data_IF_312201167464
#
_entry.id   IF_312201167464
#
_cell.length_a   1.000
_cell.length_b   1.000
_cell.length_c   1.000
_cell.angle_alpha   90.00
_cell.angle_beta   90.00
_cell.angle_gamma   90.00
#
_symmetry.space_group_name_H-M   'P 1'
#
loop_
_entity.id
_entity.type
_entity.pdbx_description
1 polymer ?
#
# COMPACT_ATOMS: atom_id res chain seq x y z
N UNK A 1 -15.29 -2.79 16.46
CA UNK A 1 -15.16 -2.91 18.12
C UNK A 1 -13.44 -2.21 17.53
N UNK A 2 -13.31 -1.09 18.56
CA UNK A 2 -12.02 -0.34 18.59
C UNK A 2 -10.81 -1.53 18.88
N UNK A 3 -9.62 -1.84 18.15
CA UNK A 3 -8.65 -2.38 18.54
C UNK A 3 -7.95 -2.16 19.65
N UNK A 4 -8.23 -0.84 19.99
CA UNK A 4 -7.39 -0.43 21.56
C UNK A 4 -9.00 0.27 22.35
N UNK A 5 -8.58 0.06 23.74
CA UNK A 5 -9.40 0.14 24.60
C UNK A 5 -9.74 1.86 25.25
N UNK A 6 -9.23 2.77 24.55
CA UNK A 6 -9.04 4.19 24.91
C UNK A 6 -8.72 4.95 23.60
N UNK A 7 -9.58 4.21 22.71
CA UNK A 7 -9.40 5.03 21.05
C UNK A 7 -11.27 6.32 21.34
N UNK A 8 -10.51 7.67 20.72
CA UNK A 8 -11.29 8.37 20.50
C UNK A 8 -11.49 8.42 19.01
N UNK A 9 -12.75 7.82 18.53
CA UNK A 9 -13.22 8.12 16.93
C UNK A 9 -13.56 9.88 16.52
N UNK A 10 -12.88 10.33 15.67
CA UNK A 10 -14.08 11.66 15.63
C UNK A 10 -14.09 11.74 13.91
N UNK A 11 -15.18 12.15 14.01
CA UNK A 11 -15.74 12.32 12.70
C UNK A 11 -15.20 13.71 11.86
N UNK A 12 -14.43 13.97 11.18
CA UNK A 12 -14.17 15.44 10.20
C UNK A 12 -15.02 15.39 9.09
N UNK A 13 -15.19 17.00 9.08
CA UNK A 13 -15.88 17.30 7.15
C UNK A 13 -14.90 17.35 6.32
N UNK A 14 -13.24 17.75 6.76
CA UNK A 14 -12.84 18.26 5.98
C UNK A 14 -12.15 19.34 5.08
N UNK A 15 -11.64 19.23 4.40
CA UNK A 15 -10.67 20.90 3.63
C UNK A 15 -12.01 21.25 2.97
N UNK A 16 -12.95 20.62 2.03
CA UNK A 16 -13.88 21.41 0.77
C UNK A 16 -15.09 21.55 1.65
N UNK A 17 -15.58 21.74 2.97
CA UNK A 17 -16.51 22.21 3.63
C UNK A 17 -16.45 23.00 5.45
N UNK A 18 -14.44 23.83 4.75
CA UNK A 18 -14.24 24.78 5.71
C UNK A 18 -14.84 26.08 6.08
N UNK A 19 -15.40 26.57 4.68
CA UNK A 19 -15.98 27.55 4.43
C UNK A 19 -17.74 27.24 5.09
N UNK A 20 -17.99 25.88 5.25
CA UNK A 20 -19.33 26.21 6.10
C UNK A 20 -19.55 26.89 7.43
N UNK A 21 -20.55 27.35 7.97
CA UNK A 21 -20.93 28.02 9.36
C UNK A 21 -20.70 27.34 10.38
N UNK A 22 -21.15 25.60 10.29
CA UNK A 22 -21.10 24.55 11.27
C UNK A 22 -19.71 24.10 11.55
N UNK A 23 -18.67 24.53 10.37
CA UNK A 23 -17.66 23.62 10.26
C UNK A 23 -16.76 23.34 11.98
N UNK A 24 -16.54 24.52 12.33
CA UNK A 24 -15.84 24.32 13.81
C UNK A 24 -16.36 24.05 14.50
N UNK A 25 -18.26 24.11 14.64
CA UNK A 25 -19.05 23.95 15.85
C UNK A 25 -19.39 22.47 15.88
N UNK A 26 -19.11 21.54 14.34
CA UNK A 26 -19.80 19.85 14.30
C UNK A 26 -18.22 19.56 15.70
N UNK A 27 -16.87 19.86 14.96
CA UNK A 27 -15.86 19.33 15.57
C UNK A 27 -15.42 19.55 17.35
N UNK A 28 -15.86 21.00 17.66
CA UNK A 28 -15.94 21.43 18.89
C UNK A 28 -16.63 20.62 20.10
N UNK A 29 -18.25 20.06 19.25
CA UNK A 29 -19.13 19.26 19.86
C UNK A 29 -18.53 17.93 20.74
N UNK A 30 -18.08 17.60 19.36
CA UNK A 30 -17.15 16.15 19.81
C UNK A 30 -16.36 16.25 20.35
N UNK A 31 -14.68 16.91 20.16
CA UNK A 31 -14.20 16.90 21.44
C UNK A 31 -14.59 17.28 22.80
N UNK A 32 -15.62 18.26 23.30
CA UNK A 32 -16.21 18.31 24.47
C UNK A 32 -16.44 17.69 24.94
N UNK A 33 -16.79 16.44 24.40
CA UNK A 33 -17.44 14.98 25.09
C UNK A 33 -15.86 14.21 25.15
N UNK A 34 -14.83 14.01 24.73
CA UNK A 34 -14.21 13.10 24.27
C UNK A 34 -13.03 13.27 25.72
N UNK A 35 -12.35 12.29 25.69
CA UNK A 35 -11.28 12.21 26.94
C UNK A 35 -10.66 12.95 26.24
N UNK A 36 -10.15 13.99 27.35
CA UNK A 36 -8.49 14.76 26.53
C UNK A 36 -7.18 13.41 26.76
N UNK A 37 -7.15 12.99 27.63
CA UNK A 37 -5.93 11.77 28.19
C UNK A 37 -5.95 10.29 27.58
N UNK A 38 -5.90 10.24 25.73
CA UNK A 38 -5.64 9.19 25.05
C UNK A 38 -4.46 8.80 24.08
N UNK A 39 -4.51 7.96 23.70
CA UNK A 39 -3.17 7.32 22.87
C UNK A 39 -3.71 7.35 21.34
N UNK A 40 -4.72 6.57 21.19
CA UNK A 40 -5.13 6.32 20.30
C UNK A 40 -6.08 7.21 19.56
N UNK A 41 -6.34 7.64 18.68
CA UNK A 41 -6.88 9.24 17.75
C UNK A 41 -6.86 7.67 16.39
N UNK A 42 -8.46 7.88 16.00
CA UNK A 42 -9.20 7.64 14.90
C UNK A 42 -10.11 8.84 14.20
N UNK A 43 -9.54 9.48 12.70
CA UNK A 43 -10.56 10.44 12.37
C UNK A 43 -10.79 9.52 11.10
N UNK A 44 -11.90 9.96 10.83
CA UNK A 44 -12.92 9.58 10.02
C UNK A 44 -13.85 9.90 8.90
N UNK A 45 -14.49 9.31 7.74
CA UNK A 45 -14.97 10.25 7.05
C UNK A 45 -13.95 10.89 6.30
N UNK A 46 -13.23 12.02 6.44
CA UNK A 46 -12.54 12.78 5.11
C UNK A 46 -11.13 13.07 6.19
N UNK A 47 -10.14 13.50 5.46
CA UNK A 47 -8.94 14.03 6.13
C UNK A 47 -8.88 15.33 6.88
N UNK A 48 -8.76 15.70 7.75
CA UNK A 48 -8.89 17.23 8.55
C UNK A 48 -8.52 18.14 7.61
N UNK A 49 -9.57 19.72 7.75
CA UNK A 49 -9.08 20.68 6.94
C UNK A 49 -7.93 21.43 8.19
N UNK A 50 -7.23 22.32 7.83
CA UNK A 50 -6.34 23.02 8.70
C UNK A 50 -6.88 23.99 9.59
N UNK A 51 -8.32 24.38 10.26
CA UNK A 51 -8.83 24.42 11.39
C UNK A 51 -9.31 23.35 12.17
N UNK A 52 -9.98 22.09 11.60
CA UNK A 52 -10.29 20.83 12.27
C UNK A 52 -8.59 20.59 12.99
N UNK A 53 -7.48 20.58 12.64
CA UNK A 53 -6.29 19.47 12.73
C UNK A 53 -5.67 20.84 13.92
N UNK A 54 -6.19 22.37 13.68
CA UNK A 54 -5.93 23.36 14.83
C UNK A 54 -7.12 22.70 16.36
N UNK A 55 -8.22 22.71 16.04
CA UNK A 55 -8.92 22.20 17.01
C UNK A 55 -9.03 20.67 17.88
N UNK A 56 -7.60 20.06 17.01
CA UNK A 56 -7.56 18.60 17.45
C UNK A 56 -6.17 18.42 17.92
N UNK A 57 -5.29 19.32 17.37
CA UNK A 57 -4.32 19.83 18.13
C UNK A 57 -4.23 20.39 19.05
N UNK A 58 -4.97 21.23 19.86
CA UNK A 58 -5.30 22.00 20.89
C UNK A 58 -6.38 21.16 22.18
N UNK A 59 -6.68 19.99 21.56
CA UNK A 59 -7.18 18.91 22.77
C UNK A 59 -6.15 17.59 22.99
N UNK A 60 -5.76 17.40 22.13
CA UNK A 60 -4.68 16.34 22.40
C UNK A 60 -3.48 16.53 22.61
N UNK A 61 -2.67 15.31 23.10
CA UNK A 61 -0.96 16.05 23.71
C UNK A 61 0.22 14.78 23.34
N UNK A 62 -0.88 13.45 23.60
CA UNK A 62 0.00 12.55 23.65
C UNK A 62 -0.64 11.74 22.52
N UNK A 63 -0.55 11.59 21.95
CA UNK A 63 -1.42 11.07 20.65
C UNK A 63 -0.11 10.02 20.34
N UNK A 64 0.09 8.23 20.33
CA UNK A 64 0.65 7.20 19.87
C UNK A 64 0.37 6.50 18.62
N UNK A 65 -0.85 5.92 18.84
CA UNK A 65 -1.21 5.98 17.24
C UNK A 65 -2.64 6.68 16.66
N UNK A 66 -2.17 6.65 15.60
CA UNK A 66 -3.19 7.54 14.60
C UNK A 66 -3.45 7.21 13.50
N UNK A 67 -4.99 6.99 13.06
CA UNK A 67 -5.46 6.51 12.31
C UNK A 67 -6.31 7.29 11.74
N UNK A 68 -6.10 7.56 9.92
CA UNK A 68 -6.69 8.74 9.29
C UNK A 68 -7.34 7.97 7.77
N UNK A 69 -8.70 8.50 8.17
CA UNK A 69 -9.12 8.10 6.90
C UNK A 69 -9.78 9.11 5.77
N UNK A 70 -9.42 8.76 4.48
CA UNK A 70 -9.93 10.43 3.72
C UNK A 70 -10.99 10.21 2.80
N UNK A 71 -11.97 9.30 3.19
CA UNK A 71 -12.54 9.05 2.40
C UNK A 71 -13.54 9.27 1.46
N UNK A 72 -14.29 9.53 1.00
CA UNK A 72 -14.80 10.35 -0.65
C UNK A 72 -13.41 10.77 -1.81
N UNK A 73 -13.71 12.26 -0.76
CA UNK A 73 -12.39 12.96 -1.40
C UNK A 73 -11.05 12.49 -1.95
N UNK A 74 -10.32 11.57 -1.13
CA UNK A 74 -9.40 10.55 -1.32
C UNK A 74 -8.23 11.89 -1.27
N UNK A 75 -8.26 12.53 -0.81
CA UNK A 75 -7.05 13.91 -0.69
C UNK A 75 -6.46 13.67 0.79
N UNK A 76 -5.49 13.77 0.87
CA UNK A 76 -4.78 13.81 1.72
C UNK A 76 -4.01 15.50 2.38
N UNK A 77 -4.37 15.77 3.66
CA UNK A 77 -4.02 17.07 4.53
C UNK A 77 -2.92 16.33 5.82
N UNK A 78 -1.64 16.04 5.57
CA UNK A 78 -1.20 15.04 6.79
C UNK A 78 0.04 15.94 6.84
N UNK A 79 0.06 17.43 6.52
CA UNK A 79 0.93 18.17 7.00
C UNK A 79 1.23 19.19 8.10
N UNK A 80 -0.39 19.37 9.02
CA UNK A 80 -0.88 19.73 10.00
C UNK A 80 -0.71 19.19 11.32
N UNK A 81 -0.02 17.55 10.99
CA UNK A 81 0.02 16.73 12.13
C UNK A 81 1.03 17.16 13.03
N UNK A 82 0.45 17.39 14.57
CA UNK A 82 1.50 17.78 15.01
C UNK A 82 3.12 16.91 15.48
N UNK A 83 3.90 17.88 14.99
CA UNK A 83 5.14 17.15 15.50
C UNK A 83 5.64 16.49 16.68
N UNK A 84 5.00 17.22 17.84
CA UNK A 84 5.35 17.03 18.81
C UNK A 84 4.76 15.20 19.66
N UNK A 85 3.88 14.87 18.67
CA UNK A 85 2.87 14.17 19.33
C UNK A 85 3.88 12.47 19.42
N UNK A 86 4.53 11.71 20.59
CA UNK A 86 4.55 10.63 20.12
C UNK A 86 4.41 9.88 19.13
N UNK A 87 3.71 9.74 17.73
CA UNK A 87 3.11 8.56 17.41
C UNK A 87 4.20 7.46 16.91
N UNK A 88 3.97 6.04 17.83
CA UNK A 88 4.56 5.08 17.38
C UNK A 88 4.32 4.34 16.59
N UNK A 89 2.44 4.26 15.93
CA UNK A 89 1.79 3.77 14.13
C UNK A 89 0.80 5.02 14.07
N UNK A 90 1.10 4.74 12.69
CA UNK A 90 0.37 5.77 12.07
C UNK A 90 -0.09 4.66 10.58
N UNK A 91 -1.53 4.54 10.68
CA UNK A 91 -2.44 4.22 9.82
C UNK A 91 -3.13 5.27 8.55
N UNK A 92 -2.88 5.14 7.54
CA UNK A 92 -3.69 6.19 6.31
C UNK A 92 -4.47 5.35 5.20
N UNK A 93 -5.69 5.48 5.19
CA UNK A 93 -6.11 4.69 4.42
C UNK A 93 -6.94 5.47 3.43
N UNK A 94 -7.36 4.87 2.24
CA UNK A 94 -7.93 5.56 1.08
C UNK A 94 -7.62 6.47 0.30
N UNK A 95 -6.15 7.59 0.59
CA UNK A 95 -5.97 8.33 -0.13
C UNK A 95 -5.54 8.10 -1.48
N UNK A 96 -5.84 9.12 -2.40
CA UNK A 96 -5.63 8.62 -3.76
C UNK A 96 -4.81 9.55 -4.32
N UNK A 97 -3.89 9.50 -5.21
CA UNK A 97 -3.04 10.67 -5.91
C UNK A 97 -2.04 11.51 -5.00
N UNK A 98 -2.12 11.55 -3.91
CA UNK A 98 -1.86 12.91 -3.19
C UNK A 98 -0.58 12.46 -2.79
N UNK A 99 0.34 13.88 -2.47
CA UNK A 99 1.76 13.64 -2.04
C UNK A 99 1.80 13.71 -0.50
N UNK A 100 2.34 13.01 0.09
CA UNK A 100 2.77 13.09 1.62
C UNK A 100 3.53 14.17 1.98
N UNK A 101 2.73 14.98 2.93
CA UNK A 101 4.24 16.31 3.41
C UNK A 101 4.52 15.99 4.81
N UNK A 102 3.88 14.81 5.76
CA UNK A 102 4.27 15.29 6.76
C UNK A 102 5.40 14.29 7.08
N UNK A 103 6.61 14.81 7.89
CA UNK A 103 7.88 14.49 8.46
C UNK A 103 7.65 13.21 8.81
N UNK A 104 6.02 12.63 9.75
CA UNK A 104 5.82 11.16 10.14
C UNK A 104 6.28 10.10 9.00
N UNK A 105 5.74 10.34 7.96
CA UNK A 105 5.81 9.67 6.73
C UNK A 105 7.20 9.92 5.96
N UNK A 106 7.51 11.13 5.71
CA UNK A 106 9.27 11.17 4.82
C UNK A 106 10.00 11.32 5.38
N UNK A 107 10.35 11.16 7.01
CA UNK A 107 11.80 11.70 7.44
C UNK A 107 11.62 9.98 8.15
N UNK A 108 10.05 9.18 8.32
CA UNK A 108 10.37 8.00 9.05
C UNK A 108 10.66 8.07 10.39
N UNK A 109 9.75 8.89 11.22
CA UNK A 109 9.47 9.34 12.30
C UNK A 109 8.57 7.99 12.91
N UNK A 110 7.50 7.58 12.54
CA UNK A 110 6.68 6.41 12.81
C UNK A 110 7.52 5.02 13.08
N UNK A 111 7.22 4.24 14.27
CA UNK A 111 7.80 2.85 13.99
C UNK A 111 6.89 2.09 12.98
N UNK A 112 5.86 2.23 12.69
CA UNK A 112 5.01 1.13 12.08
C UNK A 112 4.07 2.11 11.44
N UNK A 113 4.36 2.39 10.01
CA UNK A 113 3.79 2.88 8.81
C UNK A 113 2.48 1.71 8.19
N UNK A 114 1.59 1.94 8.24
CA UNK A 114 0.37 1.13 7.35
C UNK A 114 -0.12 1.94 6.64
N UNK A 115 -0.04 1.76 5.01
CA UNK A 115 -0.97 2.35 4.17
C UNK A 115 -2.11 1.43 3.19
N UNK A 116 -3.43 1.40 4.14
CA UNK A 116 -4.70 0.69 3.25
C UNK A 116 -5.23 1.44 2.25
N UNK A 117 -5.33 0.23 1.26
CA UNK A 117 -6.45 0.86 0.12
C UNK A 117 -6.31 2.20 -0.33
N UNK A 118 -4.65 2.54 0.03
CA UNK A 118 -4.39 3.89 -1.20
C UNK A 118 -3.85 3.90 -2.58
N UNK A 119 -4.06 4.85 -3.23
CA UNK A 119 -4.03 4.52 -4.71
C UNK A 119 -2.69 6.05 -5.50
N UNK A 120 -2.02 5.57 -6.13
CA UNK A 120 -1.22 6.66 -6.70
C UNK A 120 -0.19 7.55 -5.47
N UNK A 121 0.02 6.95 -4.39
CA UNK A 121 0.50 8.01 -3.50
C UNK A 121 2.23 8.29 -4.22
N UNK A 122 2.28 9.69 -3.72
CA UNK A 122 3.79 10.03 -4.26
C UNK A 122 4.09 10.62 -2.61
N UNK A 123 5.67 10.08 -2.83
CA UNK A 123 6.61 10.48 -1.20
C UNK A 123 7.36 12.03 -1.54
N UNK A 124 7.35 12.78 -3.28
CA UNK A 124 8.31 13.41 -3.31
C UNK A 124 7.38 13.75 -4.55
N UNK A 125 7.97 15.19 -5.16
CA UNK A 125 7.68 15.95 -6.46
C UNK A 125 6.40 16.70 -6.24
N UNK A 126 5.66 17.45 -7.10
CA UNK A 126 4.40 18.12 -6.94
C UNK A 126 3.34 17.63 -6.25
N UNK A 127 2.44 18.27 -5.60
CA UNK A 127 0.98 18.04 -5.02
C UNK A 127 0.07 17.88 -6.51
N UNK A 128 -0.78 17.15 -6.10
CA UNK A 128 -2.56 16.95 -7.03
C UNK A 128 -2.67 18.55 -7.93
N UNK A 129 -2.66 19.38 -6.78
CA UNK A 129 -3.01 21.15 -7.33
C UNK A 129 -2.17 21.40 -7.97
N UNK A 130 -0.45 21.44 -7.87
CA UNK A 130 0.44 21.94 -8.91
C UNK A 130 0.62 21.22 -9.96
N UNK A 131 0.01 19.59 -9.85
CA UNK A 131 0.19 18.86 -11.13
C UNK A 131 -1.01 19.73 -12.30
N UNK A 132 -2.23 19.69 -11.50
CA UNK A 132 -3.40 20.47 -12.39
C UNK A 132 -2.78 21.18 -12.86
N UNK A 133 -2.37 22.71 -11.83
CA UNK A 133 -2.80 23.79 -12.60
C UNK A 133 -1.54 23.61 -13.89
N UNK A 134 -0.44 22.53 -13.87
CA UNK A 134 0.42 23.09 -14.55
C UNK A 134 0.27 22.16 -15.68
N UNK A 135 -0.77 21.45 -15.36
CA UNK A 135 -1.28 20.65 -16.79
C UNK A 135 -2.19 21.82 -17.59
N UNK A 136 -2.73 22.69 -17.10
CA UNK A 136 -3.82 23.26 -17.23
C UNK A 136 -2.87 24.52 -18.26
N UNK A 137 -2.15 25.32 -17.59
CA UNK A 137 -0.47 25.92 -18.20
C UNK A 137 -0.37 25.56 -19.34
N UNK A 138 -0.13 24.17 -19.54
CA UNK A 138 0.74 24.08 -20.69
C UNK A 138 -0.06 23.55 -21.58
N UNK A 139 -1.92 23.54 -21.70
CA UNK A 139 -3.05 22.96 -22.08
C UNK A 139 -3.09 24.52 -23.24
N UNK A 140 -2.82 25.54 -21.98
CA UNK A 140 -3.07 26.66 -22.33
C UNK A 140 -2.33 27.72 -23.58
N UNK A 141 -0.94 27.03 -23.58
CA UNK A 141 0.13 27.21 -23.88
C UNK A 141 0.30 26.39 -25.49
N UNK A 142 -0.50 25.36 -25.86
CA UNK A 142 -0.19 24.35 -26.58
C UNK A 142 0.42 23.35 -26.61
N UNK A 143 1.40 22.86 -25.45
CA UNK A 143 2.02 22.15 -25.47
C UNK A 143 1.70 20.69 -24.62
N UNK A 144 0.10 20.67 -24.34
CA UNK A 144 -0.75 19.27 -24.20
C UNK A 144 -1.77 19.73 -24.45
N UNK A 145 -2.57 18.61 -25.00
CA UNK A 145 -3.60 18.44 -25.12
C UNK A 145 -5.21 17.96 -23.59
N UNK A 146 -5.74 18.96 -23.99
CA UNK A 146 -7.26 18.64 -23.11
C UNK A 146 -7.62 17.21 -23.58
N UNK A 147 -8.12 16.65 -22.14
CA UNK A 147 -9.05 15.46 -22.93
C UNK A 147 -10.53 15.79 -21.72
N UNK A 148 -11.27 15.10 -22.96
CA UNK A 148 -12.55 15.45 -22.95
C UNK A 148 -13.58 14.13 -22.48
N UNK A 149 -14.18 13.88 -22.05
CA UNK A 149 -15.65 12.71 -22.12
C UNK A 149 -16.67 13.94 -22.96
N UNK A 150 -17.58 13.07 -23.47
CA UNK A 150 -18.85 13.55 -23.92
C UNK A 150 -19.87 12.64 -22.95
N UNK A 151 -20.88 13.49 -21.99
CA UNK A 151 -22.01 13.05 -21.05
C UNK A 151 -23.16 13.17 -22.97
N UNK A 152 -24.23 12.46 -22.12
CA UNK A 152 -25.45 12.19 -23.06
C UNK A 152 -26.11 13.20 -23.19
N UNK A 153 -26.37 14.03 -22.35
CA UNK A 153 -27.63 14.97 -21.92
C UNK A 153 -26.49 16.56 -21.85
N UNK A 154 -27.10 17.60 -22.23
CA UNK A 154 -26.62 18.83 -22.21
C UNK A 154 -26.34 19.55 -23.89
N UNK A 155 -26.13 20.69 -23.69
CA UNK A 155 -26.01 21.06 -25.31
C UNK A 155 -24.28 21.00 -25.77
N UNK A 156 -23.91 20.74 -26.51
CA UNK A 156 -22.70 20.30 -27.38
C UNK A 156 -21.25 21.00 -26.53
N UNK A 157 -21.19 21.77 -25.75
CA UNK A 157 -20.85 22.62 -24.83
C UNK A 157 -20.56 22.02 -23.17
N UNK A 158 -21.51 21.78 -22.99
CA UNK A 158 -22.32 21.48 -22.50
C UNK A 158 -22.30 20.02 -21.84
N UNK A 159 -22.04 19.24 -22.91
CA UNK A 159 -21.61 17.79 -22.67
C UNK A 159 -20.32 17.52 -22.57
N UNK A 160 -19.04 18.60 -23.01
CA UNK A 160 -17.64 18.09 -22.63
C UNK A 160 -17.55 18.41 -21.30
N UNK A 161 -17.37 17.39 -20.72
CA UNK A 161 -16.38 17.43 -19.40
C UNK A 161 -15.08 17.61 -19.68
N UNK A 162 -14.08 18.42 -19.27
CA UNK A 162 -12.29 18.00 -19.55
C UNK A 162 -12.09 17.22 -18.36
N UNK A 163 -11.66 15.97 -18.50
CA UNK A 163 -10.60 14.93 -17.16
C UNK A 163 -9.88 15.57 -17.29
N UNK A 164 -9.17 15.47 -16.17
CA UNK A 164 -7.68 15.51 -15.68
C UNK A 164 -7.02 14.16 -14.97
N UNK A 165 -6.57 13.39 -16.02
CA UNK A 165 -5.85 11.97 -15.13
C UNK A 165 -4.29 12.29 -14.22
N UNK A 166 -4.90 12.94 -12.81
CA UNK A 166 -3.98 12.71 -11.91
C UNK A 166 -2.44 11.97 -11.82
N UNK A 167 -3.05 10.37 -12.18
CA UNK A 167 -2.03 9.88 -12.46
C UNK A 167 -1.47 9.23 -13.34
N UNK A 168 -1.99 9.82 -14.40
CA UNK A 168 -1.00 9.85 -15.79
C UNK A 168 -0.05 10.92 -15.41
N UNK A 169 -0.57 12.47 -15.18
CA UNK A 169 0.22 13.81 -14.86
C UNK A 169 1.51 13.20 -13.73
N UNK A 170 0.97 12.79 -12.64
CA UNK A 170 2.40 12.12 -12.15
C UNK A 170 3.12 10.78 -12.22
N UNK A 171 2.49 10.13 -13.29
CA UNK A 171 3.49 9.38 -14.22
C UNK A 171 4.80 9.69 -15.14
N UNK A 172 4.35 10.76 -15.59
CA UNK A 172 4.58 11.31 -16.58
C UNK A 172 5.66 11.89 -16.10
N UNK A 173 5.75 13.01 -14.46
CA UNK A 173 6.78 13.43 -13.87
C UNK A 173 7.86 12.51 -13.55
N UNK A 174 7.47 11.76 -13.16
CA UNK A 174 8.45 10.45 -12.29
C UNK A 174 9.21 10.10 -13.73
N UNK A 175 8.81 9.82 -14.60
CA UNK A 175 8.81 9.41 -15.52
C UNK A 175 10.26 10.24 -15.92
N UNK A 176 10.06 12.13 -16.49
CA UNK A 176 10.82 12.72 -16.91
C UNK A 176 11.95 13.04 -15.95
N UNK A 177 11.80 12.66 -14.22
CA UNK A 177 12.65 12.87 -13.56
C UNK A 177 13.73 11.45 -13.34
N UNK A 178 13.32 10.50 -13.27
CA UNK A 178 13.94 9.14 -13.50
C UNK A 178 14.86 8.81 -14.79
N UNK A 179 14.24 9.69 -16.01
CA UNK A 179 14.82 8.62 -17.55
C UNK A 179 15.84 10.04 -17.52
N UNK A 180 15.58 11.54 -17.43
CA UNK A 180 15.89 12.67 -17.99
C UNK A 180 17.38 12.81 -17.33
N UNK A 181 17.99 13.02 -18.54
CA UNK A 181 19.60 13.27 -17.83
C UNK A 181 20.22 14.78 -17.36
N UNK A 182 19.61 15.62 -17.88
CA UNK A 182 19.07 16.74 -17.24
C UNK A 182 18.10 17.13 -16.01
N UNK A 183 18.32 16.45 -15.06
CA UNK A 183 16.94 16.32 -13.87
C UNK A 183 17.87 15.77 -12.85
N UNK A 184 18.26 16.05 -11.76
CA UNK A 184 18.58 15.45 -10.43
C UNK A 184 17.30 14.18 -10.38
N UNK A 185 17.98 12.92 -10.13
CA UNK A 185 17.21 11.99 -9.67
C UNK A 185 17.79 11.67 -8.14
N UNK A 186 18.32 12.81 -7.09
CA UNK A 186 18.13 12.88 -6.26
C UNK A 186 16.51 13.16 -4.89
N UNK A 187 16.45 12.32 -4.35
CA UNK A 187 15.58 12.46 -3.32
C UNK A 187 15.61 13.63 -2.51
N UNK A 188 13.98 14.35 -3.06
CA UNK A 188 14.04 15.61 -2.01
C UNK A 188 14.10 15.95 -0.82
N UNK A 189 13.65 14.80 -0.43
CA UNK A 189 13.86 15.27 1.16
C UNK A 189 15.37 14.27 1.80
N UNK A 190 15.90 15.22 2.39
CA UNK A 190 17.36 15.00 2.57
C UNK A 190 17.22 13.87 3.61
N UNK A 191 18.04 13.16 4.05
CA UNK A 191 17.99 12.04 4.74
C UNK A 191 18.16 12.29 6.03
N UNK A 192 17.53 12.27 6.88
CA UNK A 192 17.62 12.32 8.33
C UNK A 192 18.47 11.66 9.23
N UNK A 193 18.95 12.19 10.50
CA UNK A 193 20.05 11.33 11.19
C UNK A 193 19.33 9.69 11.89
N UNK A 194 17.91 10.02 11.94
CA UNK A 194 17.60 9.27 13.13
C UNK A 194 16.40 8.52 12.01
N UNK A 195 15.86 6.99 11.61
CA UNK A 195 14.98 6.63 11.22
C UNK A 195 14.40 5.08 11.64
N UNK A 196 13.05 5.50 12.30
CA UNK A 196 11.94 4.81 13.30
C UNK A 196 11.79 4.07 12.79
N UNK A 197 10.93 3.94 11.42
CA UNK A 197 10.17 3.40 10.35
C UNK A 197 10.75 1.34 10.67
N UNK A 198 10.63 0.67 11.25
CA UNK A 198 10.63 -0.33 11.20
C UNK A 198 9.81 -1.48 10.36
N UNK A 199 8.24 -1.06 10.50
CA UNK A 199 7.58 -1.91 10.23
C UNK A 199 6.34 -1.09 8.80
N UNK A 200 6.25 -2.05 7.84
CA UNK A 200 5.74 -1.12 6.76
C UNK A 200 4.84 -2.14 6.41
N UNK A 201 3.26 -1.66 6.03
CA UNK A 201 2.31 -2.35 5.50
C UNK A 201 1.73 -1.57 4.62
N UNK A 202 1.12 -2.24 3.18
CA UNK A 202 1.00 -1.49 1.94
C UNK A 202 -0.24 -2.45 1.68
N UNK A 203 -1.51 -2.08 1.49
CA UNK A 203 -2.72 -3.31 1.53
C UNK A 203 -3.70 -2.87 0.31
N UNK A 204 -3.37 -3.75 -0.81
CA UNK A 204 -4.44 -3.68 -1.79
C UNK A 204 -4.09 -2.34 -2.11
N UNK A 205 -4.78 -1.82 -3.59
CA UNK A 205 -5.04 -0.90 -4.62
C UNK A 205 -4.11 0.02 -5.58
N UNK A 206 -2.71 -0.40 -5.16
CA UNK A 206 -1.71 -0.21 -5.86
C UNK A 206 -0.38 -0.84 -4.95
N UNK A 207 -0.43 -1.60 -3.79
CA UNK A 207 0.79 -1.75 -3.17
C UNK A 207 2.03 -1.76 -3.50
N UNK A 208 2.41 -2.60 -4.51
CA UNK A 208 3.35 -2.92 -5.01
C UNK A 208 4.36 -1.44 -5.46
N UNK A 209 3.13 -1.29 -6.81
CA UNK A 209 3.00 0.53 -7.18
C UNK A 209 3.97 1.83 -5.90
N UNK A 210 3.00 1.83 -4.94
CA UNK A 210 3.35 2.79 -3.82
C UNK A 210 4.53 1.70 -3.16
N UNK A 211 4.79 1.05 -2.80
CA UNK A 211 6.37 0.27 -2.13
C UNK A 211 7.45 0.87 -3.00
N UNK A 212 7.26 0.85 -4.39
CA UNK A 212 8.23 0.86 -5.47
C UNK A 212 8.33 2.69 -5.64
N UNK A 213 7.33 3.45 -5.84
CA UNK A 213 7.97 5.21 -5.47
C UNK A 213 8.40 5.35 -4.28
N UNK A 214 7.93 4.62 -2.71
CA UNK A 214 8.42 4.60 -1.91
C UNK A 214 9.77 4.75 -1.82
N UNK A 215 10.21 3.42 -2.33
CA UNK A 215 11.78 3.17 -2.23
C UNK A 215 13.07 4.17 -3.41
N UNK A 216 11.83 4.50 -4.37
CA UNK A 216 12.78 5.16 -4.97
C UNK A 216 13.18 6.85 -4.29
N UNK A 217 11.74 7.64 -4.13
CA UNK A 217 11.41 8.55 -3.05
C UNK A 217 12.21 9.12 -1.86
N UNK A 218 12.34 7.66 -0.76
CA UNK A 218 12.56 7.82 0.71
C UNK A 218 13.35 5.89 0.64
N UNK A 219 14.59 5.97 0.15
CA UNK A 219 15.13 4.84 0.10
C UNK A 219 16.28 4.29 1.29
N UNK A 220 16.36 5.33 2.02
CA UNK A 220 16.52 5.61 3.81
C UNK A 220 15.72 4.88 4.70
N UNK A 221 14.36 4.72 4.54
CA UNK A 221 13.50 4.29 5.26
C UNK A 221 13.14 2.94 4.92
N UNK A 222 13.10 2.34 3.60
CA UNK A 222 13.15 1.35 3.00
C UNK A 222 14.22 0.49 3.39
N UNK A 223 15.66 0.87 3.41
CA UNK A 223 16.64 0.26 3.89
C UNK A 223 16.60 -0.36 5.46
N UNK A 224 15.85 0.71 6.33
CA UNK A 224 15.74 0.52 7.70
C UNK A 224 14.81 -0.82 8.19
N UNK A 225 13.95 -0.79 7.19
CA UNK A 225 12.84 -1.95 7.79
C UNK A 225 13.12 -3.26 8.36
N UNK A 226 12.81 -3.93 8.99
CA UNK A 226 12.32 -5.25 9.59
C UNK A 226 11.14 -5.76 9.65
N UNK A 227 10.21 -5.42 9.39
CA UNK A 227 9.08 -6.09 8.53
C UNK A 227 8.15 -5.04 7.79
N UNK A 228 8.34 -6.00 6.10
CA UNK A 228 7.19 -5.59 5.36
C UNK A 228 6.28 -6.42 5.40
N UNK A 229 4.84 -6.35 4.98
CA UNK A 229 3.74 -6.13 4.37
C UNK A 229 2.99 -5.92 3.23
N UNK A 230 3.14 -6.77 2.30
CA UNK A 230 2.74 -6.48 0.61
C UNK A 230 1.35 -7.33 0.58
N UNK A 231 0.28 -6.81 0.20
CA UNK A 231 -1.21 -7.23 -0.08
C UNK A 231 -1.19 -6.49 -1.50
N UNK A 232 -1.02 -7.33 -2.34
CA UNK A 232 -1.62 -6.73 -3.80
C UNK A 232 -2.49 -8.19 -4.74
N UNK A 233 -3.68 -8.32 -4.14
CA UNK A 233 -4.63 -9.05 -4.91
C UNK A 233 -6.13 -8.86 -5.83
N UNK A 234 -6.24 -7.49 -5.58
CA UNK A 234 -7.14 -7.06 -6.50
C UNK A 234 -6.80 -6.20 -7.86
N UNK A 235 -5.65 -6.54 -8.44
CA UNK A 235 -5.83 -5.88 -9.56
C UNK A 235 -4.80 -4.48 -10.39
N UNK A 236 -4.49 -3.91 -9.49
CA UNK A 236 -4.65 -2.58 -9.36
C UNK A 236 -2.81 -2.26 -9.85
N UNK A 237 -2.12 -3.05 -9.38
CA UNK A 237 -0.51 -2.99 -9.06
C UNK A 237 0.01 -2.79 -11.07
N UNK A 238 0.82 -1.88 -11.13
CA UNK A 238 1.76 -2.44 -11.88
C UNK A 238 1.23 -1.29 -13.00
N UNK A 239 0.29 -0.04 -13.19
CA UNK A 239 -0.57 0.36 -13.66
C UNK A 239 0.44 1.39 -14.27
N UNK A 240 1.55 2.27 -12.82
CA UNK A 240 2.35 3.55 -13.12
C UNK A 240 3.48 3.56 -12.63
N UNK A 241 3.85 1.95 -12.34
CA UNK A 241 5.55 1.21 -12.29
C UNK A 241 5.75 0.30 -12.81
N UNK A 242 7.63 0.29 -13.84
CA UNK A 242 7.37 -1.02 -14.69
C UNK A 242 7.40 -1.90 -13.10
N UNK A 243 6.97 -3.32 -13.70
CA UNK A 243 7.25 -4.48 -12.98
C UNK A 243 8.74 -4.71 -12.37
N UNK A 244 10.15 -4.74 -13.48
CA UNK A 244 11.06 -4.50 -13.36
C UNK A 244 11.86 -3.82 -12.15
N UNK A 245 11.15 -2.54 -11.80
CA UNK A 245 12.41 -1.94 -10.77
C UNK A 245 11.26 -2.40 -9.12
N UNK A 246 10.21 -3.25 -9.18
CA UNK A 246 9.92 -3.64 -8.01
C UNK A 246 11.18 -5.18 -8.06
N UNK A 247 11.00 -6.22 -8.98
CA UNK A 247 12.23 -7.50 -8.94
C UNK A 247 13.33 -6.79 -7.95
N UNK A 248 13.92 -5.57 -8.72
CA UNK A 248 15.46 -5.48 -8.29
C UNK A 248 15.48 -4.89 -6.63
N UNK A 249 14.25 -4.55 -6.40
CA UNK A 249 13.65 -3.91 -4.75
C UNK A 249 14.30 -5.09 -3.71
N UNK A 250 13.51 -5.66 -3.69
CA UNK A 250 13.30 -6.85 -2.64
C UNK A 250 14.82 -7.57 -2.41
N UNK A 251 15.87 -7.77 -3.11
CA UNK A 251 17.15 -8.87 -3.14
C UNK A 251 18.17 -7.56 -2.42
N UNK A 252 17.80 -6.50 -2.10
CA UNK A 252 18.29 -5.05 -1.44
C UNK A 252 18.17 -5.42 -0.09
N UNK A 253 17.01 -5.47 -0.23
CA UNK A 253 16.27 -5.31 2.04
C UNK A 253 17.00 -6.55 2.60
N UNK A 254 18.47 -6.13 3.07
CA UNK A 254 19.16 -7.19 3.58
C UNK A 254 18.67 -7.36 5.27
N UNK A 255 18.33 -6.22 5.76
CA UNK A 255 17.86 -5.63 7.31
C UNK A 255 16.79 -6.46 7.48
N UNK A 256 15.79 -6.56 6.25
CA UNK A 256 14.72 -7.41 6.64
C UNK A 256 14.92 -8.95 7.44
N UNK A 257 13.49 -8.78 8.29
CA UNK A 257 13.26 -10.25 9.01
C UNK A 257 12.42 -11.06 8.78
N UNK A 258 11.15 -9.99 8.62
CA UNK A 258 9.55 -10.42 8.17
C UNK A 258 9.47 -9.84 7.02
N UNK A 259 9.24 -10.97 5.97
CA UNK A 259 8.67 -10.65 4.48
C UNK A 259 6.93 -11.66 4.48
N UNK A 260 6.36 -10.07 4.40
CA UNK A 260 4.86 -11.36 4.21
C UNK A 260 4.29 -10.47 2.72
N UNK A 261 4.31 -11.51 1.71
CA UNK A 261 3.62 -11.44 1.12
C UNK A 261 2.72 -12.02 0.36
N UNK A 262 1.38 -11.38 -0.02
CA UNK A 262 0.19 -12.22 -0.20
C UNK A 262 -0.16 -11.31 -1.95
N UNK A 263 -0.55 -12.12 -3.55
CA UNK A 263 -0.17 -11.75 -4.51
C UNK A 263 -0.86 -12.71 -5.39
N UNK A 264 -1.69 -11.75 -5.89
CA UNK A 264 -2.42 -12.17 -7.07
C UNK A 264 -2.12 -12.62 -8.67
N UNK A 265 -2.45 -12.92 -9.25
CA UNK A 265 -2.00 -13.42 -10.74
C UNK A 265 -2.35 -11.89 -11.35
N UNK A 266 -1.91 -10.95 -11.13
CA UNK A 266 -2.59 -9.53 -11.36
C UNK A 266 -1.21 -8.97 -12.48
N UNK A 267 -0.38 -10.14 -12.89
CA UNK A 267 0.40 -9.56 -14.07
C UNK A 267 -0.09 -9.15 -15.37
N UNK A 268 0.56 -8.30 -15.96
CA UNK A 268 0.20 -8.66 -17.49
C UNK A 268 0.96 -9.90 -18.14
N UNK A 269 2.41 -10.09 -17.57
CA UNK A 269 3.10 -10.85 -17.79
C UNK A 269 3.15 -12.18 -17.00
N UNK A 270 3.22 -13.60 -17.90
CA UNK A 270 2.82 -15.28 -17.65
C UNK A 270 4.18 -15.36 -16.47
N UNK A 271 5.93 -14.42 -16.67
CA UNK A 271 6.51 -14.87 -15.70
C UNK A 271 6.59 -14.45 -14.27
N UNK A 272 6.27 -13.01 -14.64
CA UNK A 272 7.06 -12.54 -13.08
C UNK A 272 6.47 -13.25 -11.68
N UNK A 273 5.49 -13.85 -10.88
CA UNK A 273 5.22 -14.28 -10.35
C UNK A 273 5.78 -15.90 -9.94
N UNK A 274 5.94 -16.87 -11.55
CA UNK A 274 6.78 -17.91 -11.63
C UNK A 274 8.03 -17.65 -11.01
N UNK A 275 8.69 -16.35 -11.59
CA UNK A 275 10.33 -16.21 -11.24
C UNK A 275 10.23 -15.50 -9.91
N UNK A 276 9.60 -15.15 -9.45
CA UNK A 276 9.91 -14.16 -8.39
C UNK A 276 10.69 -15.21 -6.83
N UNK A 277 10.54 -16.37 -7.21
CA UNK A 277 11.56 -16.77 -6.02
C UNK A 277 12.40 -16.48 -6.23
N UNK A 278 13.35 -15.75 -7.39
CA UNK A 278 14.81 -15.32 -7.28
C UNK A 278 14.94 -13.81 -6.26
N UNK A 279 13.96 -13.55 -5.98
CA UNK A 279 13.64 -11.69 -5.77
C UNK A 279 13.80 -11.87 -4.24
N UNK A 280 13.33 -12.78 -3.55
CA UNK A 280 12.70 -12.72 -2.37
C UNK A 280 13.64 -12.40 -1.45
N UNK A 281 13.91 -10.98 -0.64
CA UNK A 281 15.00 -10.54 0.52
C UNK A 281 16.13 -11.90 0.83
N UNK A 282 17.28 -11.82 1.04
CA UNK A 282 17.90 -12.72 1.22
C UNK A 282 18.45 -13.43 2.62
N UNK A 283 17.88 -12.13 4.11
CA UNK A 283 17.89 -12.56 5.33
C UNK A 283 16.96 -12.58 5.85
N UNK A 284 15.75 -13.04 5.36
CA UNK A 284 14.42 -12.89 6.37
C UNK A 284 14.66 -14.50 6.57
N UNK A 285 14.21 -14.15 7.98
CA UNK A 285 14.09 -15.32 8.91
C UNK A 285 12.67 -16.00 9.14
N UNK A 286 11.29 -14.56 8.39
CA UNK A 286 9.78 -14.67 8.54
C UNK A 286 9.77 -15.12 7.33
N UNK A 287 8.72 -15.83 6.65
CA UNK A 287 8.16 -15.31 5.40
C UNK A 287 6.72 -16.45 5.58
N UNK A 288 5.79 -15.44 5.05
CA UNK A 288 4.30 -15.44 4.91
C UNK A 288 4.13 -15.36 3.41
N UNK A 289 3.75 -16.20 2.49
CA UNK A 289 3.43 -16.32 1.06
C UNK A 289 2.16 -16.72 0.78
N UNK A 290 1.68 -15.93 0.51
CA UNK A 290 -0.20 -16.37 0.24
C UNK A 290 -0.43 -15.78 -1.81
N UNK A 291 -0.52 -16.82 -2.49
CA UNK A 291 -0.26 -16.56 -3.86
C UNK A 291 -1.65 -17.24 -4.64
N UNK A 292 -1.55 -17.22 -6.04
CA UNK A 292 -3.12 -17.98 -6.81
C UNK A 292 -2.20 -19.29 -6.74
N UNK A 293 -3.36 -20.03 -6.86
CA UNK A 293 -3.45 -21.50 -7.59
C UNK A 293 -3.19 -21.80 -8.73
N UNK A 294 -2.92 -20.94 -10.12
CA UNK A 294 -2.18 -20.67 -11.09
C UNK A 294 -0.74 -21.49 -10.70
N UNK A 295 0.33 -20.86 -10.34
CA UNK A 295 1.42 -20.87 -9.61
C UNK A 295 1.85 -22.43 -9.41
N UNK A 296 0.82 -23.45 -8.73
CA UNK A 296 1.14 -24.88 -8.76
C UNK A 296 1.26 -25.35 -10.31
N UNK A 297 0.52 -24.83 -11.25
CA UNK A 297 0.78 -25.38 -12.17
C UNK A 297 1.97 -24.88 -13.00
N UNK A 298 2.70 -23.90 -12.51
CA UNK A 298 3.59 -23.00 -13.51
C UNK A 298 4.59 -23.95 -13.69
N UNK A 299 5.33 -23.96 -14.96
CA UNK A 299 6.07 -24.86 -15.23
C UNK A 299 7.31 -24.76 -14.87
N UNK A 300 7.54 -23.58 -13.87
CA UNK A 300 9.03 -22.92 -13.42
C UNK A 300 8.02 -23.34 -11.45
N UNK A 301 7.54 -23.80 -11.41
CA UNK A 301 6.91 -24.54 -9.54
C UNK A 301 8.46 -25.21 -9.27
N UNK A 302 8.76 -26.22 -10.20
CA UNK A 302 10.10 -27.05 -10.00
C UNK A 302 11.28 -26.46 -9.31
N UNK A 303 11.30 -25.58 -9.88
CA UNK A 303 12.35 -24.39 -9.36
C UNK A 303 12.59 -23.87 -8.42
N UNK A 304 10.86 -23.31 -7.98
CA UNK A 304 10.41 -23.08 -6.63
C UNK A 304 11.12 -24.04 -5.52
N UNK A 305 10.38 -25.45 -5.71
CA UNK A 305 11.26 -26.63 -4.86
C UNK A 305 12.27 -26.63 -5.08
N UNK A 306 13.40 -26.81 -5.78
CA UNK A 306 14.34 -26.82 -6.08
C UNK A 306 15.37 -25.57 -4.99
N UNK A 307 14.96 -24.35 -5.01
CA UNK A 307 15.55 -23.51 -4.18
C UNK A 307 15.00 -23.33 -3.27
N UNK A 308 13.76 -23.92 -2.63
CA UNK A 308 13.43 -24.10 -0.87
C UNK A 308 13.99 -25.43 -0.43
N UNK A 309 14.33 -26.26 -1.25
CA UNK A 309 15.20 -27.40 -0.66
C UNK A 309 16.65 -26.66 -0.26
N UNK A 310 17.03 -26.14 -1.34
CA UNK A 310 18.77 -25.38 -1.07
C UNK A 310 19.06 -24.42 0.56
N UNK A 311 19.62 -25.25 1.02
CA UNK A 311 19.94 -24.77 2.32
C UNK A 311 20.48 -23.07 2.12
N UNK A 312 21.30 -23.10 0.64
CA UNK A 312 22.32 -21.31 0.71
C UNK A 312 20.76 -20.46 -0.02
N UNK A 313 19.71 -21.23 0.13
CA UNK A 313 18.64 -20.32 -0.47
C UNK A 313 18.00 -19.91 1.01
N UNK A 314 17.79 -18.91 0.97
CA UNK A 314 17.05 -17.94 2.02
C UNK A 314 17.83 -18.48 3.44
N UNK A 315 18.90 -18.66 3.83
CA UNK A 315 19.66 -19.03 4.78
C UNK A 315 19.43 -18.99 6.05
N UNK A 316 18.45 -17.99 6.10
CA UNK A 316 18.20 -17.34 7.58
C UNK A 316 16.59 -18.16 8.61
N UNK A 317 16.17 -18.80 7.15
CA UNK A 317 14.49 -18.89 7.46
C UNK A 317 14.00 -19.79 8.34
N UNK A 318 14.15 -19.61 9.17
CA UNK A 318 13.18 -20.18 10.33
C UNK A 318 11.52 -20.59 10.40
N UNK A 319 10.52 -19.69 9.61
CA UNK A 319 9.53 -19.97 10.33
C UNK A 319 8.70 -19.69 8.24
N UNK A 320 7.71 -20.20 8.09
CA UNK A 320 7.41 -20.09 6.60
C UNK A 320 5.51 -20.93 6.82
N UNK A 321 4.89 -19.98 6.53
CA UNK A 321 3.58 -19.56 5.87
C UNK A 321 3.49 -20.02 4.40
N UNK A 322 2.76 -20.68 3.72
CA UNK A 322 2.71 -21.41 2.19
C UNK A 322 1.34 -21.53 1.80
N UNK A 323 0.96 -20.16 1.41
CA UNK A 323 -0.87 -21.12 0.88
C UNK A 323 -1.20 -20.89 -0.19
N UNK A 324 -1.24 -21.30 -1.26
CA UNK A 324 -1.83 -21.26 -2.67
C UNK A 324 -3.16 -21.45 -3.04
N UNK A 325 -4.17 -20.12 -2.74
CA UNK A 325 -5.95 -20.59 -2.49
C UNK A 325 -6.91 -19.10 -3.55
N UNK A 326 -5.62 -17.85 -3.71
CA UNK A 326 -6.38 -17.09 -4.95
C UNK A 326 -6.74 -17.72 -6.15
N UNK A 327 -7.43 -17.46 -6.92
CA UNK A 327 -8.08 -17.64 -8.07
C UNK A 327 -8.61 -16.56 -8.71
N UNK A 328 -8.17 -16.67 -10.34
CA UNK A 328 -8.56 -15.79 -11.25
C UNK A 328 -9.30 -16.31 -12.67
N UNK A 329 -10.26 -15.52 -12.84
CA UNK A 329 -10.86 -15.72 -14.08
C UNK A 329 -9.50 -15.35 -15.28
N UNK A 330 -9.73 -16.46 -16.19
CA UNK A 330 -8.61 -15.84 -17.57
C UNK A 330 -8.56 -14.77 -18.10
N UNK A 331 -7.19 -14.19 -18.30
CA UNK A 331 -6.89 -12.68 -18.59
C UNK A 331 -7.59 -12.65 -19.89
N UNK A 332 -8.33 -13.24 -20.69
CA UNK A 332 -8.97 -12.79 -21.90
C UNK A 332 -10.42 -12.65 -21.54
N UNK A 333 -11.13 -13.17 -20.45
CA UNK A 333 -12.33 -12.75 -19.88
C UNK A 333 -12.24 -11.50 -18.69
N UNK A 334 -10.77 -10.82 -18.56
CA UNK A 334 -11.35 -9.88 -17.85
C UNK A 334 -10.71 -9.84 -16.79
N UNK A 335 -10.17 -11.50 -16.29
CA UNK A 335 -8.86 -11.08 -14.98
C UNK A 335 -9.37 -11.04 -13.62
N UNK A 336 -10.84 -10.89 -13.38
CA UNK A 336 -11.48 -11.08 -12.09
C UNK A 336 -11.10 -11.82 -11.39
N UNK A 337 -10.87 -11.37 -9.96
CA UNK A 337 -10.75 -12.22 -9.22
C UNK A 337 -12.08 -13.12 -8.83
N UNK A 338 -12.01 -14.34 -8.47
CA UNK A 338 -12.89 -15.49 -8.31
C UNK A 338 -12.54 -16.50 -7.43
N UNK A 339 -13.42 -17.18 -6.36
CA UNK A 339 -13.21 -18.99 -5.76
C UNK A 339 -12.47 -19.46 -6.51
N UNK A 340 -11.44 -20.03 -6.34
CA UNK A 340 -10.83 -21.64 -6.60
C UNK A 340 -11.70 -22.75 -6.67
N UNK A 341 -11.75 -23.59 -7.56
CA UNK A 341 -12.29 -24.90 -7.57
C UNK A 341 -11.76 -25.92 -6.89
N UNK A 342 -12.64 -26.92 -6.05
CA UNK A 342 -12.13 -28.00 -5.32
C UNK A 342 -10.93 -28.68 -5.87
N UNK A 343 -10.83 -28.94 -6.70
CA UNK A 343 -10.20 -29.47 -7.81
C UNK A 343 -8.41 -28.89 -7.94
N UNK A 344 -8.63 -27.06 -7.83
CA UNK A 344 -7.72 -26.29 -8.02
C UNK A 344 -7.26 -25.92 -6.34
N UNK A 345 -7.84 -25.92 -5.50
CA UNK A 345 -7.82 -26.24 -4.02
C UNK A 345 -6.56 -27.58 -3.73
N UNK A 346 -6.89 -28.70 -3.99
CA UNK A 346 -6.34 -30.15 -3.89
C UNK A 346 -5.38 -29.97 -4.40
N UNK A 347 -4.67 -29.45 -5.89
CA UNK A 347 -3.67 -29.42 -6.64
C UNK A 347 -2.85 -28.60 -6.15
N UNK A 348 -3.06 -27.64 -5.53
CA UNK A 348 -2.29 -26.29 -4.84
C UNK A 348 -2.16 -26.59 -3.34
N UNK A 349 -2.60 -27.71 -2.80
CA UNK A 349 -2.18 -27.84 -1.15
C UNK A 349 -1.53 -29.13 -1.52
N UNK A 350 -1.61 -29.88 -2.49
CA UNK A 350 -0.48 -30.87 -2.67
C UNK A 350 0.77 -30.04 -3.43
N UNK A 351 0.70 -29.08 -4.08
CA UNK A 351 1.86 -28.97 -4.54
C UNK A 351 2.93 -27.81 -3.30
N UNK A 352 1.98 -27.66 -2.50
CA UNK A 352 2.40 -27.01 -1.32
C UNK A 352 3.61 -28.05 0.13
N UNK A 353 2.11 -29.32 -0.03
CA UNK A 353 2.55 -30.48 0.64
C UNK A 353 4.47 -30.60 -0.04
N UNK A 354 4.52 -30.80 -0.92
CA UNK A 354 6.09 -31.17 -1.59
C UNK A 354 6.78 -29.70 -1.52
N UNK A 355 6.26 -28.60 -1.85
CA UNK A 355 7.20 -27.57 -1.02
C UNK A 355 8.07 -27.56 0.71
N UNK A 356 6.73 -27.98 1.31
CA UNK A 356 7.49 -28.49 2.99
C UNK A 356 8.40 -29.48 2.96
N UNK A 357 7.75 -30.92 2.26
CA UNK A 357 8.68 -31.76 2.20
C UNK A 357 10.00 -31.73 1.90
N UNK A 358 10.72 -30.36 0.79
CA UNK A 358 11.74 -30.12 0.73
C UNK A 358 12.49 -29.65 1.49
N UNK A 359 11.36 -29.11 2.78
CA UNK A 359 11.92 -28.42 3.83
C UNK A 359 12.41 -29.05 5.29
N UNK A 360 12.23 -30.25 5.19
CA UNK A 360 12.77 -31.24 6.58
C UNK A 360 13.44 -30.81 7.26
N UNK A 361 14.71 -31.12 6.16
CA UNK A 361 16.15 -31.05 6.77
C UNK A 361 16.81 -30.11 6.88
N UNK A 362 15.85 -29.03 6.89
CA UNK A 362 16.68 -27.44 6.85
C UNK A 362 15.97 -27.11 8.22
N UNK A 363 15.02 -27.76 8.77
CA UNK A 363 14.26 -27.35 10.41
C UNK A 363 13.47 -25.91 10.85
N UNK A 364 12.92 -25.88 9.62
CA UNK A 364 11.93 -24.78 8.96
C UNK A 364 10.61 -24.79 10.33
N UNK A 365 10.01 -23.98 10.78
CA UNK A 365 8.27 -23.95 11.34
C UNK A 365 7.92 -24.05 9.98
N UNK A 366 6.71 -24.76 9.83
CA UNK A 366 5.62 -24.36 8.84
C UNK A 366 4.54 -23.98 9.90
N UNK A 367 4.10 -23.09 9.81
CA UNK A 367 2.86 -21.77 10.26
C UNK A 367 1.89 -21.64 9.62
N UNK A 368 0.49 -22.00 9.77
CA UNK A 368 -1.20 -21.37 9.38
C UNK A 368 -0.42 -20.49 9.06
N UNK A 369 -0.91 -19.82 7.70
CA UNK A 369 -1.31 -18.49 6.81
C UNK A 369 -2.18 -17.75 7.87
N UNK A 370 -1.57 -16.34 8.73
CA UNK A 370 -2.94 -15.68 9.31
C UNK A 370 -2.56 -14.35 9.24
N UNK A 371 -3.92 -13.93 8.44
CA UNK A 371 -3.93 -12.46 8.17
C UNK A 371 -4.86 -11.11 8.65
N UNK A 372 -4.02 -11.17 10.00
CA UNK A 372 -4.81 -10.39 10.88
C UNK A 372 -5.49 -9.14 10.09
N UNK A 373 -5.38 -8.49 8.80
CA UNK A 373 -6.12 -7.16 8.01
C UNK A 373 -7.55 -8.44 7.69
N UNK A 374 -7.44 -9.24 7.24
CA UNK A 374 -8.52 -9.98 6.52
C UNK A 374 -9.38 -10.07 8.06
N UNK A 375 -8.87 -10.12 8.94
CA UNK A 375 -10.09 -10.88 10.21
C UNK A 375 -10.57 -9.18 10.92
N UNK A 376 -9.68 -8.17 10.75
CA UNK A 376 -10.29 -6.60 10.46
C UNK A 376 -11.14 -6.10 9.27
N UNK A 377 -10.89 -6.29 8.43
CA UNK A 377 -11.54 -5.79 7.35
C UNK A 377 -12.26 -6.58 6.17
N UNK A 378 -13.51 -6.29 6.20
CA UNK A 378 -14.36 -7.38 5.43
C UNK A 378 -13.67 -7.14 3.73
N UNK A 379 -12.89 -5.81 3.54
CA UNK A 379 -12.55 -5.46 2.13
C UNK A 379 -11.58 -6.30 1.94
N UNK A 380 -10.70 -7.31 2.66
CA UNK A 380 -9.93 -8.15 2.55
C UNK A 380 -10.27 -9.64 2.32
N UNK A 381 -9.97 -10.10 1.19
CA UNK A 381 -10.24 -11.52 1.54
C UNK A 381 -9.38 -12.53 2.44
N UNK A 382 -9.89 -13.43 3.34
CA UNK A 382 -10.05 -14.24 3.92
C UNK A 382 -9.00 -15.65 3.19
N UNK A 383 -8.06 -16.12 4.04
CA UNK A 383 -7.70 -17.37 3.06
C UNK A 383 -9.29 -18.34 3.42
N UNK A 384 -9.31 -19.02 2.08
CA UNK A 384 -10.40 -20.09 2.23
C UNK A 384 -10.24 -20.62 3.08
N UNK A 385 -11.50 -20.99 3.56
CA UNK A 385 -12.02 -21.94 4.63
C UNK A 385 -11.62 -23.33 4.55
N UNK A 386 -11.74 -23.33 3.17
CA UNK A 386 -11.75 -25.16 2.92
C UNK A 386 -10.44 -25.53 2.57
N UNK A 387 -9.42 -24.71 2.58
CA UNK A 387 -7.53 -24.70 2.59
C UNK A 387 -7.65 -25.54 3.44
N UNK A 388 -7.93 -25.40 5.07
CA UNK A 388 -7.44 -26.65 5.79
C UNK A 388 -8.22 -28.16 6.15
N UNK A 389 -9.16 -27.73 5.63
CA UNK A 389 -9.90 -29.34 5.37
C UNK A 389 -10.43 -29.83 3.88
N UNK A 390 -9.71 -29.75 2.80
CA UNK A 390 -9.32 -29.94 1.77
C UNK A 390 -8.24 -31.02 1.89
N UNK A 391 -8.12 -32.42 1.85
CA UNK A 391 -7.01 -33.37 1.90
C UNK A 391 -5.43 -33.36 0.24
#
# INVERSE_FOLDING_TARGET
>A
MSRWPDSVTLKVQGPHEEDKDDHEEALLSQLQNAQKDIKSLEIDHDTPSDTEWRLISDHFSDIQNLEMESGFNEELNDAPIPTNWPIERLLISSPCGERFSSPFVLEGRVKHLILLLTSGMRFEGPTSRELSRANKEAIERGEAEADYITVREGTPEERKIEIVSLPGLAFDWLKDKYTNPDRSTDPETPVPELVYTEILEILENDALDTFTRMTLALPYIVGNLKTLNLRSSNGHDFHLTPKEFFHEIPPQLTELKTFVFTVGDIFGDADFLPLFYKQFPPHISTLRFRGPVSLAKSEHWKKWLEAFANPEYLPNLKKLSFVLDLAYEDKEKGGRKRQPTEEELKESKKACKQLFEGLESRGITIEAFHDEWAEESVSFDKVDKRWEKIE
#
